data_IF_016539608005
#
_entry.id   IF_016539608005
#
_cell.length_a   1.000
_cell.length_b   1.000
_cell.length_c   1.000
_cell.angle_alpha   90.00
_cell.angle_beta   90.00
_cell.angle_gamma   90.00
#
_symmetry.space_group_name_H-M   'P 1'
#
loop_
_entity.id
_entity.type
_entity.pdbx_description
1 polymer ?
#
# COMPACT_ATOMS: atom_id res chain seq x y z
N UNK A 1 -17.40 -23.29 1.80
CA UNK A 1 -16.34 -23.29 1.04
C UNK A 1 -17.14 -22.17 -0.12
N UNK A 2 -16.05 -21.46 -1.16
CA UNK A 2 -16.22 -21.11 -2.19
C UNK A 2 -17.06 -21.91 -3.48
N UNK A 3 -16.46 -23.11 -3.80
CA UNK A 3 -16.50 -23.86 -4.31
C UNK A 3 -18.01 -24.58 -4.24
N UNK A 4 -18.04 -24.93 -2.77
CA UNK A 4 -19.60 -25.27 -2.95
C UNK A 4 -20.74 -24.58 -3.08
N UNK A 5 -20.52 -23.29 -2.82
CA UNK A 5 -21.27 -22.44 -3.07
C UNK A 5 -21.36 -21.61 -4.29
N UNK A 6 -20.03 -21.65 -5.16
CA UNK A 6 -20.56 -21.57 -6.80
C UNK A 6 -21.31 -22.50 -7.60
N UNK A 7 -21.51 -23.47 -6.63
CA UNK A 7 -22.64 -24.64 -7.31
C UNK A 7 -23.88 -24.60 -7.15
N UNK A 8 -24.14 -23.50 -5.74
CA UNK A 8 -25.75 -23.34 -5.43
C UNK A 8 -26.57 -22.53 -6.61
N UNK A 9 -27.60 -22.93 -6.42
CA UNK A 9 -28.83 -22.11 -7.33
C UNK A 9 -29.24 -21.49 -5.96
N UNK A 10 -29.30 -19.43 -6.77
CA UNK A 10 -29.95 -18.36 -6.03
C UNK A 10 -28.78 -18.16 -5.50
N UNK A 11 -27.32 -18.15 -5.77
CA UNK A 11 -26.32 -17.65 -5.52
C UNK A 11 -26.44 -15.94 -5.28
N UNK A 12 -25.67 -15.46 -4.05
CA UNK A 12 -25.57 -13.87 -4.51
C UNK A 12 -24.26 -13.43 -4.70
N UNK A 13 -23.43 -13.01 -5.61
CA UNK A 13 -22.46 -13.00 -5.99
C UNK A 13 -22.22 -11.28 -5.60
N UNK A 14 -21.05 -11.63 -4.89
CA UNK A 14 -20.16 -9.85 -4.11
C UNK A 14 -18.74 -9.40 -4.36
N UNK A 15 -18.31 -8.49 -4.70
CA UNK A 15 -16.79 -8.60 -4.87
C UNK A 15 -17.20 -7.18 -3.50
N UNK A 16 -15.61 -7.21 -2.85
CA UNK A 16 -15.36 -6.54 -1.61
C UNK A 16 -13.93 -6.08 -2.41
N UNK A 17 -13.37 -4.78 -1.92
CA UNK A 17 -12.23 -3.74 -1.97
C UNK A 17 -11.67 -3.88 -0.72
N UNK A 18 -10.45 -4.19 -0.46
CA UNK A 18 -9.89 -4.15 0.71
C UNK A 18 -8.88 -3.32 0.44
N UNK A 19 -8.11 -2.18 1.38
CA UNK A 19 -6.89 -1.54 1.44
C UNK A 19 -6.92 -1.13 2.70
N UNK A 20 -5.52 -2.10 3.29
CA UNK A 20 -5.18 -1.47 4.39
C UNK A 20 -3.88 -0.23 4.39
N UNK A 21 -4.00 0.31 5.43
CA UNK A 21 -3.13 1.47 5.30
C UNK A 21 -2.82 2.06 6.57
N UNK A 22 -1.88 2.25 6.62
CA UNK A 22 -0.97 2.53 7.90
C UNK A 22 -1.90 3.58 9.09
N UNK A 23 -2.10 3.38 10.36
CA UNK A 23 -2.38 3.70 10.93
C UNK A 23 -2.37 3.76 12.83
N UNK A 24 -2.24 4.96 13.08
CA UNK A 24 -2.12 4.90 14.86
C UNK A 24 -2.54 4.34 15.75
N UNK A 25 -2.32 3.48 16.56
CA UNK A 25 -3.19 2.80 17.51
C UNK A 25 -3.50 3.42 19.02
N UNK A 26 -2.69 4.64 19.15
CA UNK A 26 -2.92 5.30 19.96
C UNK A 26 -4.48 6.34 19.98
N UNK A 27 -4.45 6.94 21.60
CA UNK A 27 -5.78 8.10 21.24
C UNK A 27 -4.71 9.11 21.55
N UNK A 28 -5.55 10.03 20.56
CA UNK A 28 -5.30 11.56 20.20
C UNK A 28 -5.86 11.86 21.99
N UNK A 29 -4.69 13.12 22.16
CA UNK A 29 -4.58 13.54 23.68
C UNK A 29 -5.07 12.76 24.88
N UNK A 30 -4.20 11.37 24.43
CA UNK A 30 -4.25 10.24 25.91
C UNK A 30 -2.89 9.76 26.23
N UNK A 31 -2.49 9.92 26.95
CA UNK A 31 -1.04 9.20 27.24
C UNK A 31 -0.82 7.50 26.55
N UNK A 32 0.07 7.31 25.81
CA UNK A 32 1.49 8.18 25.62
C UNK A 32 1.34 8.90 24.48
N UNK A 33 0.47 8.97 24.01
CA UNK A 33 0.38 10.27 22.56
C UNK A 33 0.81 11.87 23.80
N UNK A 34 1.03 12.92 23.47
CA UNK A 34 1.21 13.80 23.98
C UNK A 34 0.63 14.80 23.15
N UNK A 35 0.15 15.08 21.92
CA UNK A 35 -0.57 15.63 21.21
C UNK A 35 -2.13 16.01 21.60
N UNK A 36 -2.20 16.76 21.62
CA UNK A 36 -3.83 17.65 22.23
C UNK A 36 -4.46 18.94 21.64
N UNK A 37 -5.09 19.07 21.70
CA UNK A 37 -6.48 20.62 21.37
C UNK A 37 -5.04 21.50 22.34
N UNK A 38 -4.88 22.70 21.74
CA UNK A 38 -4.22 23.85 23.00
C UNK A 38 -2.32 23.45 22.93
N UNK A 39 -2.45 22.05 23.32
CA UNK A 39 -0.79 21.39 23.40
C UNK A 39 -0.22 21.73 22.22
N UNK A 40 -0.03 21.13 20.78
CA UNK A 40 0.40 20.90 19.67
C UNK A 40 -0.56 21.83 18.51
N UNK A 41 -0.99 23.22 19.16
CA UNK A 41 -2.01 23.94 18.19
C UNK A 41 -3.41 23.41 17.81
N UNK A 42 -4.09 24.24 16.50
CA UNK A 42 -5.09 23.54 16.04
C UNK A 42 -5.32 22.31 14.88
N UNK A 43 -4.10 22.16 14.81
CA UNK A 43 -4.20 20.68 13.78
C UNK A 43 -4.59 19.52 14.15
N UNK A 44 -5.71 18.78 13.46
CA UNK A 44 -6.25 18.04 13.54
C UNK A 44 -5.43 16.44 13.87
N UNK A 45 -5.66 15.54 14.75
CA UNK A 45 -4.93 14.20 14.49
C UNK A 45 -6.28 13.28 13.74
N UNK A 46 -5.46 12.47 12.37
CA UNK A 46 -6.61 11.82 12.13
C UNK A 46 -5.89 10.16 12.40
N UNK A 47 -5.06 9.90 12.89
CA UNK A 47 -4.52 8.48 13.41
C UNK A 47 -3.51 8.07 11.86
N UNK A 48 -3.20 8.68 11.31
CA UNK A 48 -2.38 8.40 10.23
C UNK A 48 -0.48 9.64 10.71
N UNK A 49 -0.02 8.72 10.09
CA UNK A 49 1.29 9.06 10.21
C UNK A 49 1.45 11.07 9.56
N UNK A 50 1.22 11.05 8.59
CA UNK A 50 1.00 12.46 7.75
C UNK A 50 0.29 13.42 8.46
N UNK A 51 -0.54 13.12 9.74
CA UNK A 51 -1.35 14.04 10.30
C UNK A 51 -1.09 14.04 11.95
N UNK A 52 0.19 13.02 12.29
CA UNK A 52 0.61 12.74 13.52
C UNK A 52 1.20 14.22 14.34
N UNK A 53 0.80 14.63 15.16
CA UNK A 53 1.61 15.51 16.18
C UNK A 53 2.67 15.29 16.89
N UNK A 54 3.06 14.04 17.55
CA UNK A 54 3.55 13.28 18.42
C UNK A 54 4.27 12.15 17.70
N UNK A 55 5.10 12.27 16.47
CA UNK A 55 5.55 10.87 15.79
C UNK A 55 6.40 10.13 16.95
N UNK A 56 7.41 10.75 17.78
CA UNK A 56 7.77 10.03 18.65
C UNK A 56 6.68 9.13 19.35
N UNK A 57 6.12 9.03 19.76
CA UNK A 57 4.78 8.30 20.62
C UNK A 57 3.94 7.58 19.07
N UNK A 58 4.17 7.78 18.15
CA UNK A 58 3.47 7.15 16.95
C UNK A 58 3.15 5.31 17.00
N UNK A 59 2.31 5.01 17.12
CA UNK A 59 1.87 3.25 17.27
C UNK A 59 1.45 2.97 16.29
N UNK A 60 2.65 2.08 14.75
CA UNK A 60 1.64 1.90 13.45
C UNK A 60 0.79 0.44 13.63
N UNK A 61 -0.28 0.54 13.40
CA UNK A 61 -1.13 -0.62 13.53
C UNK A 61 -1.87 -0.27 11.81
N UNK A 62 -2.41 -1.10 11.55
CA UNK A 62 -3.31 -0.75 9.80
C UNK A 62 -4.97 -0.89 10.56
N UNK A 63 -5.28 0.30 9.31
CA UNK A 63 -6.50 0.34 9.60
C UNK A 63 -7.49 -0.45 7.82
N UNK A 64 -8.48 -1.24 8.13
CA UNK A 64 -8.61 -1.91 7.16
C UNK A 64 -9.99 -0.65 6.12
N UNK A 65 -9.94 -0.64 5.02
CA UNK A 65 -11.08 0.42 4.45
C UNK A 65 -11.57 -0.76 3.32
N UNK A 66 -12.71 -1.08 3.61
CA UNK A 66 -13.66 -2.50 2.72
C UNK A 66 -14.72 -1.55 2.09
N UNK A 67 -14.49 -1.69 0.56
CA UNK A 67 -15.66 -1.13 -0.32
C UNK A 67 -16.59 -2.11 -0.59
N UNK A 68 -17.59 -1.66 -1.20
CA UNK A 68 -18.72 -2.74 -1.71
C UNK A 68 -19.33 -2.07 -3.36
N UNK A 69 -20.33 -2.48 -3.78
CA UNK A 69 -21.10 -1.96 -4.68
C UNK A 69 -22.20 -1.13 -3.82
N UNK A 70 -22.89 -0.29 -4.27
CA UNK A 70 -23.83 0.12 -3.34
C UNK A 70 -24.87 -0.50 -3.44
N UNK A 71 -25.31 -1.03 -4.78
CA UNK A 71 -26.48 -2.31 -4.55
C UNK A 71 -26.52 -3.64 -4.24
N UNK A 72 -25.10 -4.06 -3.33
CA UNK A 72 -25.06 -5.21 -2.67
C UNK A 72 -25.96 -5.52 -1.59
N UNK A 73 -26.40 -6.86 -1.72
CA UNK A 73 -27.42 -6.47 -0.10
C UNK A 73 -26.67 -7.48 0.46
N UNK A 74 -26.22 -6.17 1.47
CA UNK A 74 -25.39 -7.12 2.57
C UNK A 74 -25.83 -7.84 3.95
N UNK A 75 -25.18 -8.94 4.61
CA UNK A 75 -25.82 -8.93 5.91
C UNK A 75 -25.70 -8.05 7.12
N UNK A 76 -26.59 -7.76 8.04
CA UNK A 76 -26.85 -6.53 8.98
C UNK A 76 -25.52 -7.01 9.68
N UNK A 77 -24.99 -5.63 9.93
CA UNK A 77 -23.72 -5.60 10.43
C UNK A 77 -21.78 -5.98 9.94
N UNK A 78 -22.13 -6.34 8.65
CA UNK A 78 -21.49 -5.95 7.97
C UNK A 78 -21.05 -4.59 7.15
N UNK A 79 -20.14 -3.94 7.92
CA UNK A 79 -19.62 -2.52 7.57
C UNK A 79 -18.94 -2.34 6.30
N UNK A 80 -19.22 -1.82 5.33
CA UNK A 80 -18.66 -1.55 4.26
C UNK A 80 -18.62 0.37 3.98
N UNK A 81 -17.99 0.21 2.97
CA UNK A 81 -18.17 2.26 2.24
C UNK A 81 -18.80 1.64 0.72
N UNK A 82 -19.98 2.05 0.30
CA UNK A 82 -20.71 1.56 -0.91
C UNK A 82 -20.24 2.80 -1.90
N UNK A 83 -18.86 2.74 -2.45
CA UNK A 83 -17.75 3.25 -3.20
C UNK A 83 -17.50 2.43 -4.76
N UNK A 84 -17.53 1.21 -4.39
CA UNK A 84 -17.03 0.22 -5.95
C UNK A 84 -18.28 0.44 -7.04
N UNK A 85 -17.55 0.57 -7.54
CA UNK A 85 -17.71 0.47 -9.49
C UNK A 85 -17.94 -0.85 -10.00
N UNK A 86 -16.30 -1.24 -10.10
CA UNK A 86 -16.22 -2.08 -11.11
C UNK A 86 -14.26 -2.34 -11.09
N UNK A 87 -14.26 -4.08 -10.83
CA UNK A 87 -12.62 -3.96 -10.76
C UNK A 87 -12.49 -4.85 -11.85
N UNK A 88 -11.70 -4.54 -12.67
CA UNK A 88 -11.21 -5.60 -13.73
C UNK A 88 -9.93 -5.93 -13.48
N UNK A 89 -9.30 -7.01 -13.93
CA UNK A 89 -8.52 -7.84 -14.44
C UNK A 89 -7.44 -7.61 -14.93
N UNK A 90 -6.17 -7.59 -15.19
CA UNK A 90 -5.32 -7.74 -16.96
C UNK A 90 -4.65 -9.44 -15.84
N UNK A 91 -5.08 -10.36 -16.56
CA UNK A 91 -4.17 -11.69 -15.98
C UNK A 91 -2.70 -11.50 -16.21
N UNK A 92 -1.94 -12.17 -15.39
CA UNK A 92 -0.73 -12.97 -15.22
C UNK A 92 -0.46 -13.96 -16.96
N UNK A 93 0.35 -13.46 -17.50
CA UNK A 93 0.77 -14.48 -18.34
C UNK A 93 2.57 -14.42 -18.59
N UNK A 94 2.73 -15.67 -18.83
CA UNK A 94 3.79 -16.11 -18.96
C UNK A 94 4.57 -16.83 -20.55
N UNK A 95 5.19 -16.41 -20.92
CA UNK A 95 5.42 -16.89 -22.29
C UNK A 95 7.05 -17.85 -22.09
N UNK A 96 7.03 -18.65 -22.44
CA UNK A 96 8.45 -19.63 -22.63
C UNK A 96 9.56 -19.20 -23.60
N UNK A 97 10.59 -19.11 -22.96
CA UNK A 97 11.54 -18.29 -23.40
C UNK A 97 11.20 -17.15 -23.79
N UNK A 98 10.51 -16.31 -23.81
CA UNK A 98 10.67 -14.16 -23.98
C UNK A 98 10.61 -13.80 -22.33
N UNK A 99 11.30 -14.33 -21.35
CA UNK A 99 11.27 -13.42 -20.29
C UNK A 99 10.54 -13.55 -19.02
N UNK A 100 11.11 -12.61 -17.89
CA UNK A 100 9.97 -13.19 -17.02
C UNK A 100 8.65 -12.39 -17.15
N UNK A 101 7.69 -12.81 -17.96
CA UNK A 101 6.28 -12.61 -18.25
C UNK A 101 5.40 -11.43 -17.81
N UNK A 102 4.30 -10.98 -18.43
CA UNK A 102 3.66 -9.97 -18.03
C UNK A 102 3.23 -10.58 -16.86
N UNK A 103 3.16 -9.32 -15.61
CA UNK A 103 2.26 -9.54 -14.22
C UNK A 103 1.09 -9.01 -13.86
N UNK A 104 0.39 -9.82 -13.17
CA UNK A 104 -1.28 -9.57 -13.29
C UNK A 104 -1.19 -7.97 -12.62
N UNK A 105 -2.11 -7.39 -13.07
CA UNK A 105 -2.73 -5.85 -12.34
C UNK A 105 -3.95 -6.05 -12.17
N UNK A 106 -4.41 -4.96 -11.34
CA UNK A 106 -5.94 -4.71 -11.50
C UNK A 106 -6.43 -3.08 -11.40
N UNK A 107 -7.55 -2.69 -12.01
CA UNK A 107 -7.99 -1.81 -11.93
C UNK A 107 -9.15 -1.74 -11.47
N UNK A 108 -9.43 -0.72 -10.60
CA UNK A 108 -10.27 -1.06 -9.46
C UNK A 108 -11.18 1.07 -9.70
N UNK A 109 -12.35 0.71 -10.11
CA UNK A 109 -13.33 1.67 -10.12
C UNK A 109 -14.26 2.07 -9.06
N UNK A 110 -14.48 3.49 -8.42
CA UNK A 110 -14.62 4.01 -7.56
C UNK A 110 -15.52 4.90 -7.69
N UNK A 111 -16.64 5.62 -6.38
CA UNK A 111 -17.08 6.62 -7.04
C UNK A 111 -16.34 7.77 -5.68
N UNK A 112 -16.50 8.72 -6.41
CA UNK A 112 -16.00 10.53 -5.13
C UNK A 112 -17.12 11.16 -5.24
N UNK A 113 -17.68 11.00 -3.95
CA UNK A 113 -19.00 11.15 -3.37
C UNK A 113 -18.67 12.14 -2.48
N UNK A 114 -19.37 13.33 -2.20
CA UNK A 114 -19.71 13.70 -1.19
C UNK A 114 -19.65 13.00 0.17
N UNK A 115 -18.63 13.14 1.47
CA UNK A 115 -19.04 12.11 2.18
C UNK A 115 -18.60 12.60 3.95
N UNK A 116 -19.32 12.23 4.62
CA UNK A 116 -19.26 12.90 6.35
C UNK A 116 -17.95 12.08 6.54
N UNK A 117 -17.14 12.61 7.32
CA UNK A 117 -15.86 11.64 7.92
C UNK A 117 -15.99 10.13 8.24
N UNK A 118 -16.69 9.67 8.96
CA UNK A 118 -17.64 8.79 9.76
C UNK A 118 -16.54 7.55 9.57
N UNK A 119 -16.31 7.35 8.62
CA UNK A 119 -15.01 6.44 8.18
C UNK A 119 -13.66 6.66 7.91
N UNK A 120 -13.37 7.93 8.23
CA UNK A 120 -11.98 8.25 7.88
C UNK A 120 -11.59 9.28 8.92
N UNK A 121 -12.46 9.67 9.94
CA UNK A 121 -11.98 10.51 11.18
C UNK A 121 -12.42 9.86 12.24
N UNK A 122 -11.18 9.08 12.88
CA UNK A 122 -11.86 8.32 14.21
C UNK A 122 -12.53 9.44 15.46
N UNK A 123 -12.51 10.61 15.61
CA UNK A 123 -12.49 11.54 16.33
C UNK A 123 -13.92 12.60 15.63
N UNK A 124 -14.76 12.10 14.64
CA UNK A 124 -15.44 12.95 14.19
C UNK A 124 -16.95 13.42 14.83
N UNK A 125 -17.26 12.47 15.90
CA UNK A 125 -17.72 13.15 17.18
C UNK A 125 -17.49 14.08 17.81
N UNK A 126 -16.25 14.33 18.03
CA UNK A 126 -16.19 15.59 18.97
C UNK A 126 -15.44 16.67 18.01
N UNK A 127 -15.81 16.48 16.94
CA UNK A 127 -15.85 17.72 15.90
C UNK A 127 -16.99 18.57 15.35
N UNK A 128 -16.97 19.89 15.92
CA UNK A 128 -18.39 21.00 15.62
C UNK A 128 -18.62 20.60 14.29
N UNK A 129 -17.93 20.48 13.38
CA UNK A 129 -17.75 21.00 11.78
C UNK A 129 -17.44 20.10 11.30
N UNK A 130 -18.32 19.11 10.58
CA UNK A 130 -18.17 18.07 9.44
C UNK A 130 -17.47 19.04 8.64
N UNK A 131 -16.14 18.47 8.01
CA UNK A 131 -15.33 18.81 7.15
C UNK A 131 -16.35 18.77 5.38
N UNK A 132 -16.38 19.73 4.58
CA UNK A 132 -16.53 19.67 3.34
C UNK A 132 -15.33 19.00 2.44
N UNK A 133 -16.14 17.99 1.72
CA UNK A 133 -15.19 17.57 1.11
C UNK A 133 -15.81 15.76 0.31
N UNK A 134 -15.49 15.31 -0.52
CA UNK A 134 -15.18 14.35 -1.54
C UNK A 134 -14.52 13.30 -0.81
N UNK A 135 -15.06 11.83 -0.61
CA UNK A 135 -14.18 10.80 0.38
C UNK A 135 -12.87 10.75 0.06
N UNK A 136 -12.20 10.36 -1.56
CA UNK A 136 -11.17 10.55 -1.67
C UNK A 136 -10.76 11.64 -1.76
N UNK A 137 -10.64 12.63 -1.95
CA UNK A 137 -9.64 14.02 -1.72
C UNK A 137 -9.71 14.25 -0.28
N UNK A 138 -10.21 13.71 0.93
CA UNK A 138 -10.18 13.63 2.07
C UNK A 138 -8.96 12.68 2.35
N UNK A 139 -9.31 11.13 1.69
CA UNK A 139 -8.98 10.11 1.91
C UNK A 139 -7.36 10.39 1.43
N UNK A 140 -7.00 10.83 0.48
CA UNK A 140 -5.65 11.25 -0.06
C UNK A 140 -4.73 12.22 0.84
N UNK A 141 -5.66 13.49 1.62
CA UNK A 141 -4.92 14.11 1.76
C UNK A 141 -4.12 13.95 3.38
N UNK A 142 -4.97 12.79 3.88
CA UNK A 142 -4.73 12.21 5.49
C UNK A 142 -3.73 11.60 5.16
N UNK A 143 -4.18 10.52 3.76
CA UNK A 143 -2.85 9.06 3.38
C UNK A 143 -1.87 9.27 2.26
N UNK A 144 -1.32 9.87 2.29
CA UNK A 144 -0.29 10.40 1.41
C UNK A 144 0.40 9.19 0.98
N UNK A 145 0.59 8.16 2.10
CA UNK A 145 1.83 7.55 1.90
C UNK A 145 0.98 5.86 1.56
N UNK A 146 0.26 5.83 0.45
CA UNK A 146 -0.73 4.88 0.05
C UNK A 146 -0.07 3.82 -0.59
N UNK A 147 0.79 4.30 -1.77
CA UNK A 147 1.48 3.48 -2.31
C UNK A 147 2.59 2.25 -1.72
N UNK A 148 2.18 0.65 -2.33
CA UNK A 148 3.01 -0.17 -1.97
C UNK A 148 2.02 -0.59 -0.70
N UNK A 149 1.14 -0.17 -0.22
CA UNK A 149 0.37 -0.81 0.70
C UNK A 149 -0.63 -1.86 0.41
N UNK A 150 -0.78 -3.18 1.29
CA UNK A 150 -1.94 -3.99 0.66
C UNK A 150 -3.05 -3.57 0.09
N UNK A 151 -3.35 -4.36 -0.59
CA UNK A 151 -4.99 -4.16 -1.51
C UNK A 151 -5.32 -5.84 -1.65
N UNK A 152 -6.59 -5.96 -1.39
CA UNK A 152 -7.01 -7.06 -1.32
C UNK A 152 -8.73 -7.33 -2.22
N UNK A 153 -8.94 -7.87 -3.11
CA UNK A 153 -10.00 -8.28 -4.05
C UNK A 153 -10.41 -9.71 -3.69
N UNK A 154 -11.49 -9.52 -2.49
CA UNK A 154 -12.41 -10.58 -2.19
C UNK A 154 -13.65 -10.97 -3.33
N UNK A 155 -13.44 -12.27 -3.41
CA UNK A 155 -14.97 -12.49 -4.95
C UNK A 155 -15.72 -13.65 -4.00
N UNK A 156 -16.61 -13.36 -3.92
CA UNK A 156 -17.46 -14.82 -3.13
C UNK A 156 -18.81 -14.54 -3.31
N UNK A 157 -19.57 -15.29 -2.56
CA UNK A 157 -21.27 -15.54 -2.17
C UNK A 157 -21.81 -14.68 -1.24
N UNK A 158 -22.67 -14.15 -0.67
CA UNK A 158 -23.04 -13.61 0.40
C UNK A 158 -23.97 -15.44 1.03
N UNK A 159 -23.61 -15.66 1.92
CA UNK A 159 -24.24 -17.40 2.74
C UNK A 159 -25.22 -16.86 3.61
N UNK A 160 -26.12 -17.70 4.17
CA UNK A 160 -26.70 -17.71 5.45
C UNK A 160 -26.54 -18.73 6.44
N UNK A 161 -25.73 -18.86 7.51
CA UNK A 161 -25.03 -17.43 7.89
C UNK A 161 -23.85 -17.12 7.15
N UNK A 162 -24.01 -15.65 7.43
CA UNK A 162 -22.47 -15.12 6.74
C UNK A 162 -20.81 -15.82 7.11
N UNK A 163 -20.63 -16.15 5.90
CA UNK A 163 -18.58 -16.68 6.14
C UNK A 163 -17.71 -16.26 5.59
N UNK A 164 -16.81 -15.63 5.89
CA UNK A 164 -15.52 -15.04 4.87
C UNK A 164 -15.23 -16.86 3.89
N UNK A 165 -15.43 -17.57 4.59
CA UNK A 165 -15.13 -19.12 3.60
C UNK A 165 -15.93 -19.10 2.45
N UNK A 166 -16.80 -18.28 1.90
CA UNK A 166 -17.43 -18.10 0.63
C UNK A 166 -16.57 -17.30 -0.37
N UNK A 167 -15.31 -16.79 0.60
CA UNK A 167 -14.88 -16.00 -0.58
C UNK A 167 -13.15 -16.28 -0.86
N UNK A 168 -13.07 -16.16 -2.08
CA UNK A 168 -11.30 -15.97 -2.95
C UNK A 168 -10.84 -14.71 -2.45
N UNK A 169 -9.86 -14.70 -1.96
CA UNK A 169 -8.94 -13.25 -2.08
C UNK A 169 -7.92 -13.45 -3.08
N UNK A 170 -7.53 -12.25 -3.45
CA UNK A 170 -6.62 -12.01 -4.66
C UNK A 170 -5.68 -10.94 -3.73
N UNK A 171 -4.41 -11.43 -3.71
CA UNK A 171 -3.49 -9.96 -2.51
C UNK A 171 -2.90 -9.33 -3.91
N UNK A 172 -2.54 -7.90 -3.95
CA UNK A 172 -1.99 -7.07 -4.88
C UNK A 172 -1.52 -6.08 -3.51
N UNK A 173 -0.57 -4.90 -4.56
CA UNK A 173 0.27 -3.88 -3.54
C UNK A 173 -0.91 -2.67 -4.34
N UNK A 174 -1.39 -1.84 -3.69
CA UNK A 174 -1.41 -0.20 -4.10
C UNK A 174 -0.01 0.74 -5.16
N UNK A 175 -0.72 0.99 -6.48
CA UNK A 175 0.70 1.35 -7.30
C UNK A 175 0.43 2.49 -7.46
N UNK A 176 -1.13 3.07 -8.08
CA UNK A 176 -1.35 4.65 -8.15
C UNK A 176 -3.05 4.84 -7.43
N UNK A 177 -3.28 5.76 -6.84
CA UNK A 177 -4.59 6.06 -6.57
C UNK A 177 -4.64 7.61 -7.54
N UNK A 178 -5.62 7.39 -8.73
CA UNK A 178 -5.95 8.57 -9.28
C UNK A 178 -7.33 9.13 -8.43
N UNK A 179 -7.79 10.06 -7.37
CA UNK A 179 -9.00 10.75 -7.14
C UNK A 179 -9.30 12.38 -8.05
N UNK A 180 -10.82 12.32 -8.33
CA UNK A 180 -11.34 13.15 -8.91
C UNK A 180 -10.97 13.77 -10.19
N UNK A 181 -10.67 11.74 -10.49
CA UNK A 181 -11.24 12.23 -12.47
C UNK A 181 -12.63 12.62 -13.01
N UNK A 182 -12.79 12.97 -13.83
CA UNK A 182 -13.49 13.67 -14.78
C UNK A 182 -14.64 12.57 -14.52
N UNK A 183 -16.20 13.21 -14.24
CA UNK A 183 -17.59 12.42 -13.59
C UNK A 183 -17.29 11.79 -11.68
N UNK A 184 -16.46 11.91 -11.24
CA UNK A 184 -16.79 11.91 -9.60
C UNK A 184 -16.25 10.59 -9.52
N UNK A 185 -15.32 10.46 -9.92
CA UNK A 185 -14.77 8.87 -9.88
C UNK A 185 -13.17 9.21 -9.11
N UNK A 186 -12.71 8.06 -8.53
CA UNK A 186 -11.43 7.41 -8.20
C UNK A 186 -11.10 6.20 -9.00
N UNK A 187 -10.03 5.93 -9.16
CA UNK A 187 -9.08 4.72 -10.16
C UNK A 187 -8.23 4.33 -8.98
N UNK A 188 -7.94 2.98 -8.42
CA UNK A 188 -6.68 2.80 -7.95
C UNK A 188 -6.46 1.25 -8.72
N UNK A 189 -5.00 1.24 -8.92
CA UNK A 189 -4.47 0.52 -9.44
C UNK A 189 -3.69 -0.07 -8.62
N UNK A 190 -3.98 -1.79 -8.84
CA UNK A 190 -2.84 -2.67 -8.01
C UNK A 190 -2.13 -3.56 -9.07
N UNK A 191 -0.88 -3.98 -8.31
CA UNK A 191 -0.26 -4.61 -8.94
C UNK A 191 0.86 -6.07 -7.92
N UNK A 192 1.08 -7.21 -8.62
CA UNK A 192 1.36 -7.89 -8.19
C UNK A 192 2.85 -7.68 -7.05
N UNK A 193 2.60 -8.40 -6.34
CA UNK A 193 3.94 -7.78 -4.85
C UNK A 193 5.05 -8.17 -5.38
N UNK A 194 5.69 -8.57 -6.68
CA UNK A 194 6.63 -8.85 -7.46
C UNK A 194 7.20 -7.45 -7.78
N UNK A 195 6.02 -6.79 -8.16
CA UNK A 195 6.68 -4.92 -8.73
C UNK A 195 7.55 -4.56 -7.60
N UNK A 196 7.48 -5.04 -6.22
CA UNK A 196 8.79 -4.21 -5.36
C UNK A 196 10.40 -4.88 -5.55
N UNK A 197 10.30 -6.08 -6.31
CA UNK A 197 11.53 -6.76 -6.30
C UNK A 197 11.96 -5.56 -8.10
N UNK A 198 11.37 -5.28 -8.38
CA UNK A 198 11.84 -4.34 -9.83
C UNK A 198 11.76 -2.59 -9.83
N UNK A 199 11.56 -2.45 -7.71
CA UNK A 199 12.22 -1.29 -7.11
C UNK A 199 14.20 -1.41 -7.66
N UNK A 200 14.87 -0.03 -7.69
CA UNK A 200 16.25 0.32 -8.21
C UNK A 200 16.71 -0.26 -6.48
N UNK A 201 16.04 -0.06 -5.83
CA UNK A 201 16.43 -0.08 -4.11
C UNK A 201 16.35 -1.78 -3.81
N UNK A 202 15.66 -3.09 -4.50
CA UNK A 202 15.44 -4.26 -4.68
C UNK A 202 16.70 -4.86 -5.18
N UNK A 203 17.67 -4.19 -6.36
CA UNK A 203 18.87 -4.65 -6.90
C UNK A 203 20.06 -5.21 -5.89
N UNK A 204 20.46 -6.18 -6.07
CA UNK A 204 21.72 -7.01 -5.27
C UNK A 204 22.60 -7.05 -6.64
N UNK A 205 23.77 -7.07 -6.16
CA UNK A 205 24.55 -5.94 -4.98
C UNK A 205 23.71 -3.86 -5.69
N UNK A 206 23.48 -3.13 -4.71
CA UNK A 206 23.10 -2.19 -4.88
C UNK A 206 23.73 -1.52 -5.64
N UNK A 207 23.41 -0.59 -6.73
CA UNK A 207 24.06 0.12 -7.46
C UNK A 207 24.07 1.08 -6.69
N UNK A 208 25.44 1.43 -7.30
CA UNK A 208 27.26 2.66 -6.58
C UNK A 208 27.11 3.62 -7.57
N UNK A 209 27.59 4.76 -7.83
CA UNK A 209 27.65 5.57 -8.19
C UNK A 209 29.58 5.19 -8.14
N UNK A 210 30.37 5.08 -7.24
CA UNK A 210 31.99 4.73 -7.56
C UNK A 210 32.11 3.71 -8.77
N UNK A 211 33.56 4.16 -9.04
CA UNK A 211 34.09 2.86 -10.21
C UNK A 211 35.38 2.87 -9.78
N UNK A 212 36.17 2.22 -10.41
CA UNK A 212 37.25 1.94 -9.83
C UNK A 212 37.86 2.76 -10.67
N UNK A 213 39.76 3.91 -9.74
CA UNK A 213 40.38 4.64 -10.03
C UNK A 213 41.24 3.89 -10.95
N UNK A 214 41.45 2.89 -11.04
CA UNK A 214 42.19 1.91 -11.90
C UNK A 214 42.23 0.97 -12.01
N UNK A 215 42.17 0.00 -13.24
CA UNK A 215 42.52 -1.35 -13.58
C UNK A 215 43.06 -2.21 -12.45
N UNK A 216 42.48 -3.42 -12.53
CA UNK A 216 42.86 -4.38 -11.48
C UNK A 216 43.15 -5.45 -12.24
N UNK A 217 44.02 -5.93 -11.80
CA UNK A 217 44.74 -7.65 -11.86
C UNK A 217 43.77 -8.60 -11.40
N UNK A 218 43.93 -9.68 -12.39
CA UNK A 218 43.34 -10.95 -11.54
C UNK A 218 43.66 -11.39 -10.38
N UNK A 219 45.10 -11.16 -9.94
CA UNK A 219 45.86 -11.02 -8.73
C UNK A 219 45.15 -10.43 -7.63
N UNK A 220 44.92 -8.85 -8.11
CA UNK A 220 44.70 -8.00 -7.44
C UNK A 220 43.96 -8.03 -5.94
N UNK A 221 44.63 -8.14 -4.73
CA UNK A 221 43.79 -8.53 -3.73
C UNK A 221 43.19 -6.86 -2.69
N UNK A 222 43.48 -5.45 -3.56
CA UNK A 222 43.09 -4.34 -2.92
C UNK A 222 42.85 -3.67 -3.94
N UNK A 223 41.45 -2.98 -4.18
CA UNK A 223 40.96 -1.59 -5.08
C UNK A 223 40.77 -0.61 -4.48
N UNK A 224 40.98 0.41 -5.61
CA UNK A 224 40.70 1.74 -4.68
C UNK A 224 39.49 2.46 -5.96
N UNK A 225 38.36 2.88 -5.08
CA UNK A 225 37.29 3.58 -5.33
C UNK A 225 37.37 5.17 -5.58
N UNK A 226 36.62 5.39 -7.06
CA UNK A 226 36.33 6.55 -7.38
C UNK A 226 35.19 7.07 -7.35
N UNK A 227 34.65 8.34 -7.04
CA UNK A 227 35.59 9.69 -6.15
C UNK A 227 35.71 9.28 -5.27
N UNK A 228 36.72 9.82 -4.61
CA UNK A 228 37.42 10.00 -3.14
C UNK A 228 35.90 9.78 -1.72
N UNK A 229 35.70 9.14 -0.91
CA UNK A 229 34.91 9.42 -0.30
C UNK A 229 34.45 8.25 -0.67
N UNK A 230 33.45 7.69 -2.11
CA UNK A 230 32.12 7.12 -2.18
C UNK A 230 32.44 5.44 -1.53
N UNK A 231 33.49 4.94 -1.14
CA UNK A 231 33.61 3.92 -0.35
C UNK A 231 33.15 3.97 1.19
N UNK A 232 33.20 5.27 1.92
CA UNK A 232 32.57 5.45 3.41
C UNK A 232 30.76 5.58 3.41
N UNK A 233 30.75 6.85 2.17
CA UNK A 233 29.17 7.03 1.39
C UNK A 233 28.16 6.02 1.18
N UNK A 234 28.32 4.84 0.44
CA UNK A 234 28.13 4.12 -0.11
C UNK A 234 28.07 2.45 0.31
N UNK A 235 29.46 2.13 0.41
CA UNK A 235 29.48 1.00 0.98
C UNK A 235 30.07 0.51 2.80
N UNK A 236 29.19 -0.75 2.80
CA UNK A 236 29.45 -0.88 4.35
C UNK A 236 30.56 -1.12 4.67
N UNK A 237 31.36 -1.79 5.66
CA UNK A 237 32.90 -1.84 6.32
C UNK A 237 33.08 -3.30 5.68
N UNK A 238 32.04 -4.18 5.44
CA UNK A 238 32.19 -5.40 4.74
C UNK A 238 31.04 -5.76 3.67
N UNK A 239 31.22 -6.43 2.65
CA UNK A 239 30.06 -7.01 2.28
C UNK A 239 30.41 -7.62 0.48
N UNK A 240 29.85 -7.87 -0.37
CA UNK A 240 29.88 -7.93 -1.87
C UNK A 240 29.84 -7.10 -2.24
N UNK A 241 30.49 -6.67 -3.21
CA UNK A 241 30.80 -5.83 -4.70
C UNK A 241 30.55 -6.68 -6.03
N UNK A 242 30.10 -5.85 -7.15
CA UNK A 242 30.23 -6.50 -8.73
C UNK A 242 31.24 -5.34 -9.03
N UNK A 243 31.81 -5.59 -9.96
CA UNK A 243 32.54 -5.36 -10.65
C UNK A 243 32.52 -5.95 -11.82
N UNK A 244 32.06 -5.31 -13.08
CA UNK A 244 32.15 -5.76 -14.26
C UNK A 244 31.80 -7.38 -14.72
N UNK A 245 30.13 -7.14 -13.73
CA UNK A 245 29.35 -8.50 -13.51
C UNK A 245 30.17 -9.84 -13.31
N UNK A 246 31.40 -9.61 -12.21
CA UNK A 246 32.03 -10.44 -11.13
C UNK A 246 31.64 -10.05 -9.58
N UNK A 247 30.90 -10.90 -9.02
CA UNK A 247 30.53 -10.66 -7.42
C UNK A 247 31.86 -11.01 -6.69
N UNK A 248 32.52 -10.43 -6.07
CA UNK A 248 33.35 -10.24 -4.55
C UNK A 248 33.24 -9.60 -3.57
N UNK A 249 33.82 -11.17 -2.55
CA UNK A 249 33.82 -10.17 -1.49
C UNK A 249 34.60 -8.95 -0.90
N UNK A 250 34.54 -8.22 -0.14
CA UNK A 250 35.11 -7.15 0.28
C UNK A 250 35.20 -7.01 1.44
N UNK A 251 36.23 -6.35 2.01
CA UNK A 251 36.32 -5.07 3.38
C UNK A 251 36.78 -4.20 3.52
N UNK A 252 35.93 -3.37 3.68
CA UNK A 252 36.72 -1.67 3.69
C UNK A 252 37.61 -1.71 4.46
N UNK A 253 38.71 -0.92 4.48
CA UNK A 253 39.82 -0.04 5.39
C UNK A 253 39.46 1.23 4.78
#
# INVERSE_FOLDING_TARGET
DHITEASRVGRIPVVFVELDIDYCTRTYGSSPCTAAVGVTGTAKCYNTYATCQDTAHYNKGVKTYRFSDPSARLPVGLQTIPLLRSVSFAPQQITPGKGLGVRGSVSIQLDDAPWTDVDIDPYVTDRATPAAGTFWGRFRARNPYYEGRPLRILSGYITSPFTWDAFQTRAYIIDSLSAVLKGDKAQITGKDILKLADDKKALFPRPSTGTLSAGISDSATTLTAAPAGVGNDEYPASGKIAISGEIMSFTRS
#
